data_IF_809159816141
#
_entry.id   IF_809159816141
#
_cell.length_a   1.000
_cell.length_b   1.000
_cell.length_c   1.000
_cell.angle_alpha   90.00
_cell.angle_beta   90.00
_cell.angle_gamma   90.00
#
_symmetry.space_group_name_H-M   'P 1'
#
loop_
_entity.id
_entity.type
_entity.pdbx_description
1 polymer ?
#
# COMPACT_ATOMS: atom_id res chain seq x y z
N UNK A 1 4.48 14.60 -6.64
CA UNK A 1 5.10 13.47 -5.59
C UNK A 1 4.96 11.95 -4.99
N UNK A 2 6.73 11.70 -5.54
CA UNK A 2 6.19 10.17 -5.18
C UNK A 2 6.43 10.15 -3.55
N UNK A 3 5.46 9.29 -3.12
CA UNK A 3 5.24 8.73 -1.63
C UNK A 3 6.39 7.45 -1.33
N UNK A 4 6.92 7.97 -0.10
CA UNK A 4 8.18 7.23 0.05
C UNK A 4 7.32 5.80 0.49
N UNK A 5 8.74 4.24 0.11
CA UNK A 5 8.26 3.08 0.63
C UNK A 5 7.69 2.85 2.35
N UNK A 6 8.31 3.84 3.37
CA UNK A 6 7.90 3.78 4.41
C UNK A 6 6.93 4.30 4.91
N UNK A 7 6.02 5.44 4.10
CA UNK A 7 5.14 5.58 4.01
C UNK A 7 3.91 4.58 3.75
N UNK A 8 4.28 4.17 2.56
CA UNK A 8 3.44 2.95 2.06
C UNK A 8 3.34 1.84 2.99
N UNK A 9 4.07 1.51 3.71
CA UNK A 9 4.03 0.76 4.54
C UNK A 9 3.44 0.78 5.66
N UNK A 10 3.16 2.09 6.20
CA UNK A 10 3.07 2.69 7.41
C UNK A 10 1.11 2.67 7.37
N UNK A 11 0.97 3.09 5.86
CA UNK A 11 -0.61 3.10 5.50
C UNK A 11 -1.22 1.30 5.54
N UNK A 12 -0.44 0.41 4.88
CA UNK A 12 -0.31 -0.86 4.73
C UNK A 12 -0.68 -1.49 6.53
N UNK A 13 -0.30 -1.35 7.35
CA UNK A 13 0.29 -1.87 8.73
C UNK A 13 -0.73 -0.69 9.27
N UNK A 14 -1.16 0.85 9.09
CA UNK A 14 -2.85 0.99 9.79
C UNK A 14 -3.87 -0.01 9.39
N UNK A 15 -3.71 -0.05 8.34
CA UNK A 15 -4.94 -0.56 7.36
C UNK A 15 -5.20 -2.27 7.81
N UNK A 16 -4.19 -2.94 8.74
CA UNK A 16 -4.24 -4.52 9.28
C UNK A 16 -3.59 -5.15 8.19
N UNK A 17 -2.94 -4.82 6.95
CA UNK A 17 -2.50 -5.59 5.99
C UNK A 17 -0.71 -5.48 6.33
N UNK A 18 -0.75 -6.51 7.13
CA UNK A 18 0.66 -6.47 7.91
C UNK A 18 1.33 -7.51 6.53
N UNK A 19 0.74 -8.30 6.53
CA UNK A 19 1.57 -9.16 5.28
C UNK A 19 2.27 -8.59 3.97
N UNK A 20 1.13 -7.71 3.81
CA UNK A 20 1.54 -6.59 2.51
C UNK A 20 2.50 -5.88 2.60
N UNK A 21 2.65 -4.87 3.91
CA UNK A 21 3.63 -4.29 4.36
C UNK A 21 4.71 -5.06 4.40
N UNK A 22 4.71 -6.26 5.11
CA UNK A 22 6.31 -6.72 4.53
C UNK A 22 6.62 -6.79 3.65
N UNK A 23 5.56 -7.71 2.82
CA UNK A 23 5.86 -7.75 1.15
C UNK A 23 6.65 -6.78 0.62
N UNK A 24 6.08 -5.79 0.78
CA UNK A 24 6.27 -3.65 0.21
C UNK A 24 7.83 -3.97 0.52
N UNK A 25 7.81 -3.94 1.89
CA UNK A 25 9.81 -3.53 2.26
C UNK A 25 10.20 -4.75 1.68
N UNK A 26 10.24 -5.82 0.94
CA UNK A 26 11.06 -6.76 0.72
C UNK A 26 11.64 -6.20 -1.20
N UNK A 27 10.05 -5.99 -1.68
CA UNK A 27 9.86 -6.33 -3.07
C UNK A 27 9.75 -4.83 -4.03
N UNK A 28 9.23 -3.76 -3.22
CA UNK A 28 9.02 -2.66 -4.02
C UNK A 28 10.49 -1.23 -4.04
N UNK A 29 10.51 -0.89 -4.96
CA UNK A 29 11.67 0.16 -4.65
C UNK A 29 10.97 1.15 -3.79
N UNK A 30 12.60 1.99 -3.52
CA UNK A 30 12.11 3.29 -2.34
C UNK A 30 12.50 4.49 -3.45
N UNK A 31 11.67 5.46 -3.90
CA UNK A 31 10.58 5.09 -3.79
C UNK A 31 9.72 4.25 -4.81
N UNK A 32 8.67 3.99 -4.21
CA UNK A 32 8.17 2.71 -5.59
C UNK A 32 7.80 3.66 -6.53
N UNK A 33 7.51 3.15 -7.78
CA UNK A 33 6.79 3.88 -9.26
C UNK A 33 5.55 3.04 -8.89
N UNK A 34 4.41 4.20 -9.83
CA UNK A 34 3.77 3.86 -10.07
C UNK A 34 2.87 2.83 -10.54
N UNK A 35 3.63 1.94 -11.35
CA UNK A 35 3.20 0.70 -11.62
C UNK A 35 3.61 -0.20 -10.93
N UNK A 36 4.85 -0.04 -9.78
CA UNK A 36 4.99 -1.13 -8.77
C UNK A 36 3.79 -0.85 -7.77
N UNK A 37 3.18 -0.01 -7.67
CA UNK A 37 1.86 0.21 -6.32
C UNK A 37 0.99 -0.42 -6.93
N UNK A 38 0.84 -0.51 -8.75
CA UNK A 38 -0.66 -1.00 -9.26
C UNK A 38 -0.83 -2.43 -8.77
N UNK A 39 0.53 -3.02 -9.43
CA UNK A 39 0.63 -4.10 -9.59
C UNK A 39 0.52 -4.78 -8.45
N UNK A 40 1.52 -4.15 -7.12
CA UNK A 40 1.01 -4.86 -5.76
C UNK A 40 -0.32 -4.58 -5.00
N UNK A 41 -0.98 -3.31 -5.51
CA UNK A 41 -1.88 -3.50 -4.94
C UNK A 41 -3.22 -4.63 -5.81
N UNK A 42 -3.05 -5.23 -7.27
CA UNK A 42 -3.45 -5.71 -7.48
C UNK A 42 -3.34 -7.29 -7.15
N UNK A 43 -2.10 -7.54 -6.84
CA UNK A 43 -1.82 -8.84 -6.30
C UNK A 43 -2.04 -9.17 -5.09
N UNK A 44 -2.16 -8.05 -3.96
CA UNK A 44 -3.15 -8.02 -3.00
C UNK A 44 -4.29 -7.74 -2.84
N UNK A 45 -4.92 -7.67 -3.61
CA UNK A 45 -6.53 -7.52 -3.86
C UNK A 45 -6.57 -5.93 -2.79
N UNK A 46 -5.85 -4.91 -2.95
CA UNK A 46 -5.73 -4.02 -2.47
C UNK A 46 -6.36 -2.61 -3.82
N UNK A 47 -7.77 -2.53 -3.33
CA UNK A 47 -8.09 -1.42 -4.50
C UNK A 47 -8.06 -0.24 -3.72
N UNK A 48 -8.52 1.23 -4.08
CA UNK A 48 -8.26 2.17 -3.81
C UNK A 48 -9.85 2.35 -2.68
N UNK A 49 -10.80 1.69 -2.94
CA UNK A 49 -11.85 1.56 -2.42
C UNK A 49 -11.59 0.77 -0.76
N UNK A 50 -10.97 -0.41 -1.22
CA UNK A 50 -10.56 -0.85 0.47
C UNK A 50 -10.01 -0.07 1.28
N UNK A 51 -8.67 0.75 0.53
CA UNK A 51 -7.97 1.21 1.55
C UNK A 51 -8.87 2.72 2.32
N UNK A 52 -9.67 3.52 1.21
CA UNK A 52 -10.04 4.46 1.73
C UNK A 52 -11.13 3.80 2.91
N UNK A 53 -11.90 2.65 2.80
CA UNK A 53 -12.65 2.29 3.66
C UNK A 53 -12.16 1.58 4.98
N UNK A 54 -10.79 1.05 4.87
CA UNK A 54 -10.19 0.83 6.05
C UNK A 54 -9.44 2.03 6.93
N UNK A 55 -9.15 3.04 6.01
CA UNK A 55 -8.82 4.15 7.13
C UNK A 55 -9.94 5.12 7.12
N UNK A 56 -11.11 4.86 6.91
CA UNK A 56 -11.95 5.35 7.96
C UNK A 56 -12.39 6.54 6.89
N UNK A 57 -12.49 6.63 5.63
CA UNK A 57 -12.81 7.39 5.16
C UNK A 57 -13.78 7.83 4.39
N UNK A 58 -15.24 7.37 5.25
CA UNK A 58 -16.51 6.90 4.44
C UNK A 58 -16.77 8.49 5.27
N UNK A 59 -17.98 8.95 4.29
CA UNK A 59 -18.66 10.19 4.81
C UNK A 59 -19.26 9.82 5.76
#
# INVERSE_FOLDING_TARGET
MSQSLQHVVEVLRRTGFNEAADEAERTLSDPPDQAELDRFAAAHGLSAEVLAERLGGSP
#
